data_IF_938785591189
#
_entry.id   IF_938785591189
#
_cell.length_a   1.000
_cell.length_b   1.000
_cell.length_c   1.000
_cell.angle_alpha   90.00
_cell.angle_beta   90.00
_cell.angle_gamma   90.00
#
_symmetry.space_group_name_H-M   'P 1'
#
loop_
_entity.id
_entity.type
_entity.pdbx_description
1 polymer ?
#
# COMPACT_ATOMS: atom_id res chain seq x y z
N UNK A 1 14.60 23.13 -11.29
CA UNK A 1 13.06 23.09 -10.91
C UNK A 1 12.86 22.97 -9.32
N UNK A 2 13.30 22.37 -8.33
CA UNK A 2 13.47 22.13 -6.90
C UNK A 2 13.06 23.41 -6.67
N UNK A 3 14.47 24.16 -6.57
CA UNK A 3 14.22 25.46 -5.57
C UNK A 3 13.67 26.23 -5.80
N UNK A 4 12.84 26.29 -7.56
CA UNK A 4 11.86 27.22 -8.00
C UNK A 4 10.41 26.91 -7.35
N UNK A 5 10.06 25.77 -7.27
CA UNK A 5 9.04 25.14 -6.47
C UNK A 5 8.76 25.87 -4.92
N UNK A 6 10.27 25.17 -4.17
CA UNK A 6 10.54 26.08 -2.99
C UNK A 6 9.89 27.29 -2.48
N UNK A 7 10.26 28.66 -3.82
CA UNK A 7 10.54 29.22 -4.01
C UNK A 7 8.71 30.27 -3.87
N UNK A 8 8.29 28.93 -4.77
CA UNK A 8 6.54 29.24 -4.80
C UNK A 8 5.63 29.22 -3.33
N UNK A 9 6.12 28.20 -3.06
CA UNK A 9 5.49 27.64 -1.70
C UNK A 9 4.74 28.35 -0.48
N UNK A 10 5.77 29.52 -0.33
CA UNK A 10 4.99 30.34 0.95
C UNK A 10 3.86 31.62 -0.07
N UNK A 11 3.87 31.23 -1.66
CA UNK A 11 2.94 32.16 -2.19
C UNK A 11 1.85 31.53 -2.65
N UNK A 12 2.22 29.86 -2.65
CA UNK A 12 1.30 28.89 -2.97
C UNK A 12 0.88 27.66 -2.64
N UNK A 13 -0.03 27.69 -1.45
CA UNK A 13 -0.21 26.50 -0.42
C UNK A 13 -0.36 24.99 -0.85
N UNK A 14 -0.57 25.23 -2.37
CA UNK A 14 -1.03 24.05 -3.10
C UNK A 14 0.20 22.98 -3.70
N UNK A 15 1.41 23.78 -3.57
CA UNK A 15 2.64 23.07 -3.87
C UNK A 15 3.00 22.67 -2.25
N UNK A 16 2.02 22.40 -1.37
CA UNK A 16 2.83 21.78 -0.19
C UNK A 16 2.48 19.99 -0.56
N UNK A 17 3.01 19.63 0.35
CA UNK A 17 2.82 18.09 -0.28
C UNK A 17 2.62 17.46 1.07
N UNK A 18 1.50 16.92 1.34
CA UNK A 18 0.60 16.11 2.17
C UNK A 18 1.40 14.50 2.83
N UNK A 19 2.07 14.41 3.57
CA UNK A 19 2.84 13.48 4.43
C UNK A 19 1.89 11.77 4.00
N UNK A 20 0.69 12.71 4.80
CA UNK A 20 0.51 11.30 4.87
C UNK A 20 -0.54 10.30 4.02
N UNK A 21 -0.58 11.25 2.87
CA UNK A 21 -1.32 10.48 1.66
C UNK A 21 -0.25 9.34 0.61
N UNK A 22 -1.81 8.43 0.77
CA UNK A 22 -1.38 7.26 0.42
C UNK A 22 -0.15 7.32 -1.29
N UNK A 23 -0.50 8.43 -2.07
CA UNK A 23 0.08 8.35 -3.14
C UNK A 23 1.84 9.10 -3.07
N UNK A 24 1.91 9.12 -1.45
CA UNK A 24 3.38 9.53 -0.64
C UNK A 24 4.37 8.26 0.07
N UNK A 25 2.91 7.38 0.04
CA UNK A 25 3.07 6.49 0.87
C UNK A 25 3.49 4.81 0.31
N UNK A 26 4.52 4.58 0.12
CA UNK A 26 4.89 2.93 -0.54
C UNK A 26 4.92 1.38 0.45
N UNK A 27 4.06 0.55 -0.13
CA UNK A 27 4.63 -0.45 0.19
C UNK A 27 5.73 -1.17 -0.42
N UNK A 28 6.37 -1.74 0.93
CA UNK A 28 7.84 -3.08 0.68
C UNK A 28 7.16 -3.91 0.50
N UNK A 29 7.03 -4.73 -0.64
CA UNK A 29 7.36 -6.13 -0.49
C UNK A 29 8.10 -7.14 0.06
N UNK A 30 7.92 -8.33 0.32
CA UNK A 30 9.00 -9.41 0.90
C UNK A 30 9.83 -9.23 0.06
N UNK A 31 9.73 -9.46 -1.15
CA UNK A 31 10.56 -9.67 -2.53
C UNK A 31 11.75 -8.05 -2.54
N UNK A 32 11.37 -7.19 -2.31
CA UNK A 32 12.35 -6.20 -2.54
C UNK A 32 12.94 -6.03 -1.20
N UNK A 33 12.46 -6.54 -0.10
CA UNK A 33 13.53 -6.54 0.97
C UNK A 33 14.45 -8.26 0.81
N UNK A 34 13.63 -8.97 0.45
CA UNK A 34 14.75 -10.01 -0.24
C UNK A 34 15.85 -9.77 -0.67
N UNK A 35 15.43 -8.84 -2.28
CA UNK A 35 16.20 -8.28 -3.40
C UNK A 35 17.29 -7.22 -2.48
N UNK A 36 16.71 -6.36 -1.61
CA UNK A 36 18.16 -5.86 -0.98
C UNK A 36 18.99 -6.63 -0.05
N UNK A 37 18.15 -7.35 0.65
CA UNK A 37 19.38 -8.59 1.15
C UNK A 37 20.13 -9.44 0.46
N UNK A 38 19.71 -9.82 -0.49
CA UNK A 38 20.84 -10.08 -1.28
C UNK A 38 22.09 -9.26 -1.96
N UNK A 39 21.36 -8.42 -2.21
CA UNK A 39 22.03 -7.46 -3.32
C UNK A 39 23.44 -6.68 -1.74
N UNK A 40 22.71 -6.58 -1.30
CA UNK A 40 23.81 -6.51 0.42
C UNK A 40 24.83 -7.26 0.44
N UNK A 41 24.41 -8.51 0.59
CA UNK A 41 25.04 -9.77 0.02
C UNK A 41 26.12 -9.95 -0.84
N UNK A 42 25.85 -9.61 -1.91
CA UNK A 42 26.74 -10.04 -3.26
C UNK A 42 27.62 -8.84 -3.06
N UNK A 43 27.04 -7.66 -2.91
CA UNK A 43 28.54 -6.73 -2.75
C UNK A 43 29.24 -6.77 -1.46
N UNK A 44 29.37 -7.31 -0.57
CA UNK A 44 29.83 -7.79 0.50
C UNK A 44 30.88 -8.84 -0.24
N UNK A 45 29.89 -9.72 -1.03
CA UNK A 45 31.18 -11.07 -1.27
C UNK A 45 32.12 -10.20 -2.71
N UNK A 46 31.47 -9.40 -3.83
CA UNK A 46 32.80 -8.90 -4.33
C UNK A 46 33.13 -8.19 -4.10
N UNK A 47 33.80 -7.63 -2.86
CA UNK A 47 34.76 -6.59 -2.08
C UNK A 47 35.50 -7.95 -1.68
N UNK A 48 34.94 -8.87 -0.81
CA UNK A 48 36.19 -9.56 -0.46
C UNK A 48 36.86 -10.51 -1.94
N UNK A 49 36.23 -11.11 -3.01
CA UNK A 49 36.67 -11.33 -4.15
C UNK A 49 37.67 -10.32 -4.33
N UNK A 50 37.39 -9.31 -4.69
CA UNK A 50 38.27 -8.16 -4.92
C UNK A 50 39.67 -8.16 -4.26
N UNK A 51 39.66 -8.25 -2.84
CA UNK A 51 40.56 -8.25 -1.63
C UNK A 51 41.47 -9.54 -2.04
N UNK A 52 41.01 -10.70 -1.87
CA UNK A 52 41.67 -11.72 -2.27
C UNK A 52 42.24 -11.83 -3.87
N UNK A 53 41.91 -11.35 -4.97
CA UNK A 53 42.70 -10.86 -6.35
C UNK A 53 43.51 -10.62 -6.34
N UNK A 54 44.18 -9.57 -5.25
CA UNK A 54 45.24 -8.95 -4.89
C UNK A 54 46.26 -9.91 -4.34
N UNK A 55 45.89 -11.25 -4.08
CA UNK A 55 46.56 -11.98 -2.93
C UNK A 55 47.36 -13.58 -3.83
N UNK A 56 46.09 -13.82 -4.73
CA UNK A 56 46.18 -15.10 -5.60
C UNK A 56 46.81 -15.10 -7.22
N UNK A 57 47.57 -15.82 -7.24
CA UNK A 57 48.26 -16.29 -8.65
C UNK A 57 47.09 -16.92 -9.01
N UNK A 58 46.83 -16.12 -10.75
CA UNK A 58 45.44 -16.70 -11.58
C UNK A 58 45.29 -17.93 -12.32
N UNK A 59 46.65 -18.41 -12.12
CA UNK A 59 47.02 -19.58 -12.58
C UNK A 59 47.15 -20.84 -12.17
N UNK A 60 46.79 -20.70 -10.81
CA UNK A 60 46.19 -21.98 -9.80
C UNK A 60 44.88 -22.38 -10.38
N UNK A 61 44.98 -23.90 -10.40
CA UNK A 61 43.53 -24.41 -10.33
C UNK A 61 42.58 -24.43 -9.28
N UNK A 62 41.62 -23.92 -9.30
CA UNK A 62 39.67 -24.04 -8.62
C UNK A 62 40.09 -22.57 -7.95
N UNK A 63 41.13 -21.84 -8.14
CA UNK A 63 41.25 -19.74 -8.26
C UNK A 63 39.78 -19.67 -7.88
N UNK A 64 38.46 -19.63 -8.84
CA UNK A 64 37.38 -19.23 -8.57
C UNK A 64 36.78 -19.49 -7.44
N UNK A 65 36.81 -20.52 -7.06
CA UNK A 65 36.06 -21.45 -5.80
C UNK A 65 36.89 -20.89 -4.19
N UNK A 66 37.98 -20.47 -4.56
CA UNK A 66 38.93 -20.13 -3.93
C UNK A 66 38.48 -18.17 -3.14
N UNK A 67 38.08 -17.58 -4.61
CA UNK A 67 37.85 -16.29 -4.63
C UNK A 67 36.21 -16.11 -4.21
N UNK A 68 35.28 -16.91 -4.20
CA UNK A 68 33.51 -16.53 -4.33
C UNK A 68 33.43 -17.53 -2.87
N UNK A 69 32.66 -16.68 -2.15
CA UNK A 69 31.89 -17.54 -0.67
C UNK A 69 30.72 -16.89 -0.73
N UNK A 70 30.27 -17.62 -0.21
CA UNK A 70 28.78 -17.98 -0.31
C UNK A 70 28.20 -17.84 0.88
N UNK A 71 29.06 -17.52 1.79
CA UNK A 71 28.88 -17.45 3.21
C UNK A 71 28.13 -15.88 3.74
N UNK A 72 29.03 -15.55 2.57
CA UNK A 72 28.12 -13.37 2.64
C UNK A 72 27.26 -13.80 2.31
N UNK A 73 26.24 -14.08 0.87
CA UNK A 73 25.04 -13.91 0.80
C UNK A 73 24.52 -14.90 2.03
N UNK A 74 24.48 -15.88 2.36
CA UNK A 74 23.54 -16.90 3.22
C UNK A 74 23.67 -16.07 4.30
N UNK A 75 24.84 -15.24 4.60
CA UNK A 75 24.43 -14.59 6.31
C UNK A 75 23.44 -13.14 6.21
N UNK A 76 23.50 -12.73 4.95
CA UNK A 76 22.29 -11.56 4.77
C UNK A 76 21.09 -12.01 4.53
N UNK A 77 21.08 -13.25 3.64
CA UNK A 77 19.62 -13.93 3.73
C UNK A 77 19.23 -14.18 5.23
N UNK A 78 20.08 -14.83 6.04
CA UNK A 78 19.79 -15.28 6.98
C UNK A 78 19.21 -13.86 8.27
N UNK A 79 19.79 -12.74 8.38
CA UNK A 79 19.99 -11.71 8.50
C UNK A 79 18.47 -11.28 8.74
N UNK A 80 18.33 -11.20 7.06
CA UNK A 80 16.72 -10.94 6.71
C UNK A 80 15.89 -11.75 7.80
N UNK A 81 15.86 -13.12 7.39
CA UNK A 81 14.61 -13.86 7.79
C UNK A 81 14.78 -14.06 9.59
N UNK A 82 15.66 -14.26 10.09
CA UNK A 82 16.19 -14.50 11.64
C UNK A 82 16.08 -13.62 12.68
N UNK A 83 16.14 -12.19 12.07
CA UNK A 83 16.36 -10.96 12.84
C UNK A 83 15.65 -9.97 12.92
N UNK A 84 14.83 -9.81 11.22
CA UNK A 84 14.82 -8.68 10.50
C UNK A 84 12.87 -8.85 11.28
N UNK A 85 12.66 -7.64 11.86
CA UNK A 85 11.53 -6.94 12.23
C UNK A 85 10.07 -7.20 11.70
N UNK A 86 10.00 -7.19 10.30
CA UNK A 86 8.93 -7.71 9.16
C UNK A 86 8.63 -9.68 9.27
N UNK A 87 10.14 -10.21 9.55
CA UNK A 87 9.67 -11.75 9.55
C UNK A 87 9.64 -11.97 10.72
N UNK A 88 7.98 -12.39 11.17
CA UNK A 88 7.47 -12.75 12.20
C UNK A 88 7.25 -13.94 12.46
N UNK A 89 6.37 -14.95 13.38
CA UNK A 89 6.03 -16.34 13.42
C UNK A 89 4.47 -16.27 13.06
N UNK A 90 4.39 -16.67 11.61
CA UNK A 90 2.67 -16.79 11.14
C UNK A 90 1.45 -17.09 12.42
N UNK A 91 1.01 -16.33 13.06
CA UNK A 91 -0.30 -16.55 13.62
C UNK A 91 -1.14 -17.69 12.76
N UNK A 92 -1.48 -18.47 13.34
CA UNK A 92 -2.01 -19.68 12.92
C UNK A 92 -3.18 -20.41 13.75
N UNK A 93 -3.60 -19.77 14.43
CA UNK A 93 -5.27 -20.13 15.54
C UNK A 93 -6.15 -20.56 14.91
N UNK A 94 -6.81 -20.11 13.49
CA UNK A 94 -7.61 -20.44 12.39
C UNK A 94 -7.04 -19.98 11.11
N UNK A 95 -7.76 -20.38 10.20
CA UNK A 95 -7.50 -20.07 8.61
C UNK A 95 -7.81 -18.29 8.59
N UNK A 96 -8.81 -17.46 9.31
CA UNK A 96 -8.74 -16.24 9.12
C UNK A 96 -7.48 -15.43 9.49
N UNK A 97 -7.37 -15.72 10.53
CA UNK A 97 -5.96 -15.10 11.35
C UNK A 97 -4.89 -14.77 10.80
N UNK A 98 -4.51 -16.45 9.79
CA UNK A 98 -3.16 -16.70 8.99
C UNK A 98 -3.59 -15.63 7.84
N UNK A 99 -5.01 -15.49 7.26
CA UNK A 99 -5.00 -14.80 5.94
C UNK A 99 -5.14 -13.11 6.76
N UNK A 100 -5.34 -12.57 7.89
CA UNK A 100 -5.58 -11.56 8.29
C UNK A 100 -3.91 -10.75 8.24
N UNK A 101 -3.59 -11.73 8.66
CA UNK A 101 -1.76 -11.67 8.95
C UNK A 101 -0.65 -11.69 8.06
N UNK A 102 -1.36 -12.30 7.09
CA UNK A 102 -0.55 -12.12 5.48
C UNK A 102 -0.73 -11.40 4.81
N UNK A 103 -1.95 -10.43 5.03
CA UNK A 103 -2.49 -8.70 4.34
C UNK A 103 -2.16 -8.00 5.76
N UNK A 104 -1.74 -7.90 6.79
CA UNK A 104 -1.33 -6.68 7.07
C UNK A 104 -0.08 -5.50 7.01
N UNK A 105 -0.20 -4.73 6.91
CA UNK A 105 0.39 -3.84 6.94
C UNK A 105 1.21 -3.16 8.34
N UNK A 106 2.65 -2.91 8.09
CA UNK A 106 3.48 -2.83 9.29
C UNK A 106 4.51 -1.15 9.10
N UNK A 107 3.66 -0.11 9.49
CA UNK A 107 4.54 1.12 9.28
C UNK A 107 5.75 1.34 10.32
N UNK A 108 5.93 0.42 10.97
CA UNK A 108 7.25 0.34 11.99
C UNK A 108 8.80 -0.54 11.57
N UNK A 109 9.57 -0.19 11.42
CA UNK A 109 10.60 -0.25 11.41
C UNK A 109 11.77 -0.07 9.65
N UNK A 110 10.95 1.42 9.42
CA UNK A 110 11.69 2.31 8.26
C UNK A 110 12.01 3.73 8.89
N UNK A 111 12.14 3.65 10.48
CA UNK A 111 12.47 5.27 11.10
C UNK A 111 11.12 5.74 11.77
N UNK A 112 10.17 4.87 11.99
CA UNK A 112 9.27 5.12 12.88
C UNK A 112 9.22 3.96 13.76
N UNK A 113 8.99 4.75 15.26
CA UNK A 113 9.13 4.06 16.47
C UNK A 113 8.13 4.19 17.34
N UNK A 114 7.34 3.48 17.74
CA UNK A 114 6.20 3.31 18.66
C UNK A 114 5.91 4.40 19.29
N UNK A 115 7.02 5.09 20.20
CA UNK A 115 7.00 6.29 20.57
C UNK A 115 7.07 7.47 20.16
N UNK A 116 7.90 7.75 19.08
CA UNK A 116 7.87 8.73 18.15
C UNK A 116 6.62 8.50 17.05
N UNK A 117 6.14 8.27 16.62
CA UNK A 117 4.71 7.97 16.21
C UNK A 117 4.04 9.12 16.59
N UNK A 118 3.77 10.54 15.85
CA UNK A 118 2.49 11.26 16.30
C UNK A 118 1.07 10.72 16.46
N UNK A 119 0.41 11.29 16.67
CA UNK A 119 -1.10 11.47 16.59
C UNK A 119 -1.30 11.39 14.72
N UNK A 120 -1.13 12.27 14.22
CA UNK A 120 -1.58 12.29 12.56
C UNK A 120 -0.77 10.96 12.16
N UNK A 121 0.20 10.26 12.63
CA UNK A 121 0.55 8.88 11.52
C UNK A 121 -0.64 7.66 11.81
N UNK A 122 -1.47 8.15 13.49
CA UNK A 122 -1.84 6.99 12.91
C UNK A 122 -3.38 7.41 12.89
N UNK A 123 -3.87 8.73 12.53
CA UNK A 123 -5.41 8.93 12.22
C UNK A 123 -5.49 8.05 10.75
N UNK A 124 -7.09 8.00 10.80
CA UNK A 124 -7.72 7.40 9.50
C UNK A 124 -7.25 8.82 7.87
N UNK A 125 -6.62 8.71 7.65
CA UNK A 125 -6.95 9.46 6.50
C UNK A 125 -7.64 9.06 5.19
N UNK A 126 -8.55 9.90 4.77
CA UNK A 126 -9.09 9.55 3.18
C UNK A 126 -8.75 9.01 2.43
N UNK A 127 -7.24 9.33 1.61
CA UNK A 127 -7.02 8.09 0.97
C UNK A 127 -7.02 6.98 1.00
N UNK A 128 -7.05 6.25 2.49
CA UNK A 128 -7.53 4.96 2.92
C UNK A 128 -8.28 4.40 2.37
N UNK A 129 -9.58 5.23 1.95
CA UNK A 129 -10.97 4.41 1.69
C UNK A 129 -10.39 3.60 0.18
N UNK A 130 -11.69 2.54 0.48
CA UNK A 130 -10.73 1.23 -0.12
C UNK A 130 -9.47 0.50 -0.46
N UNK A 131 -8.63 1.16 0.23
CA UNK A 131 -7.27 1.02 0.15
C UNK A 131 -7.12 0.32 1.58
N UNK A 132 -6.95 0.71 2.88
CA UNK A 132 -6.48 0.07 3.96
C UNK A 132 -8.23 0.04 4.97
N UNK A 133 -8.20 -0.96 5.38
CA UNK A 133 -9.62 -1.08 6.36
C UNK A 133 -9.70 -0.22 7.63
N UNK A 134 -10.15 0.90 8.15
CA UNK A 134 -10.18 1.69 9.25
C UNK A 134 -10.81 1.37 9.96
N UNK A 135 -11.05 0.13 10.67
CA UNK A 135 -11.39 -1.04 11.54
C UNK A 135 -10.60 -1.77 12.36
N UNK A 136 -9.73 -2.15 11.25
CA UNK A 136 -8.91 -3.96 12.04
C UNK A 136 -7.46 -2.91 12.02
N UNK A 137 -7.45 -2.48 13.43
CA UNK A 137 -5.90 -2.20 14.00
C UNK A 137 -5.98 -2.89 15.31
N UNK A 138 -4.65 -3.12 15.40
CA UNK A 138 -4.70 -3.72 17.16
C UNK A 138 -5.00 -2.06 17.92
N UNK A 139 -5.53 -2.33 19.04
CA UNK A 139 -5.74 -1.68 20.09
C UNK A 139 -4.22 -1.40 20.52
N UNK A 140 -4.41 0.20 21.64
CA UNK A 140 -3.26 0.14 22.53
C UNK A 140 -2.02 1.11 21.49
N UNK A 141 -1.52 0.44 22.49
CA UNK A 141 0.00 1.26 21.49
C UNK A 141 0.69 1.23 20.12
N UNK A 142 -0.02 0.17 19.40
CA UNK A 142 0.02 -0.21 18.04
C UNK A 142 -1.30 0.56 17.00
N UNK A 143 -2.11 0.85 18.02
CA UNK A 143 -3.36 1.68 16.94
C UNK A 143 -2.99 2.71 15.80
N UNK A 144 -3.02 1.84 14.87
CA UNK A 144 -3.29 3.03 13.29
C UNK A 144 -1.24 2.94 12.71
N UNK A 145 -0.83 1.70 13.21
CA UNK A 145 0.43 1.82 12.89
C UNK A 145 0.75 0.57 12.12
N UNK A 146 -0.18 -0.35 12.82
CA UNK A 146 -0.51 -1.52 12.34
C UNK A 146 -1.94 -1.29 11.66
N UNK A 147 -1.69 -2.03 10.66
CA UNK A 147 -3.49 -1.99 9.55
C UNK A 147 -3.54 -3.28 8.77
N UNK A 148 -4.98 -3.36 8.38
CA UNK A 148 -4.84 -4.35 7.45
C UNK A 148 -4.93 -3.59 6.15
N UNK A 149 -4.94 -4.66 5.01
CA UNK A 149 -5.41 -4.33 3.54
C UNK A 149 -7.26 -4.51 3.37
N UNK A 150 -7.65 -3.32 2.78
CA UNK A 150 -9.12 -3.61 2.42
C UNK A 150 -8.91 -4.78 1.82
N UNK A 151 -10.53 -5.40 1.14
CA UNK A 151 -10.87 -6.73 0.70
C UNK A 151 -10.59 -7.04 -0.60
N UNK A 152 -10.32 -5.88 -1.76
CA UNK A 152 -10.42 -5.80 -2.85
C UNK A 152 -9.17 -4.77 -3.34
N UNK A 153 -8.27 -4.17 -2.54
CA UNK A 153 -7.04 -3.26 -2.51
C UNK A 153 -6.06 -4.38 -3.18
N UNK A 154 -5.28 -3.75 -4.12
CA UNK A 154 -4.26 -4.58 -4.78
C UNK A 154 -3.14 -3.13 -4.40
N UNK A 155 -1.80 -4.28 -4.98
CA UNK A 155 -0.44 -3.54 -4.70
C UNK A 155 0.10 -3.70 -6.15
N UNK A 156 0.50 -2.24 -6.65
CA UNK A 156 1.24 -2.12 -8.07
C UNK A 156 2.51 -2.48 -8.03
N UNK A 157 3.04 -2.41 -9.36
CA UNK A 157 4.30 -2.48 -9.48
C UNK A 157 5.51 -2.13 -8.97
N UNK A 158 5.01 -0.54 -8.83
CA UNK A 158 5.78 0.60 -8.16
C UNK A 158 5.48 0.34 -6.66
N UNK A 159 4.81 -0.30 -5.71
CA UNK A 159 4.40 -0.87 -4.19
C UNK A 159 3.28 0.33 -4.26
N UNK A 160 2.42 0.88 -4.71
CA UNK A 160 1.20 1.89 -4.37
C UNK A 160 0.25 1.18 -3.86
N UNK A 161 -0.46 1.66 -2.72
CA UNK A 161 -2.06 0.79 -2.99
C UNK A 161 -2.97 1.32 -3.91
N UNK A 162 -3.77 -0.08 -4.90
CA UNK A 162 -5.11 0.49 -5.44
C UNK A 162 -5.99 0.50 -5.52
N UNK A 163 -7.31 0.87 -5.79
CA UNK A 163 -8.23 0.42 -5.29
C UNK A 163 -9.33 0.68 -6.52
N UNK A 164 -10.23 -0.70 -6.62
CA UNK A 164 -11.19 -0.80 -7.58
C UNK A 164 -12.46 -0.08 -8.22
N UNK A 165 -12.57 0.65 -8.97
CA UNK A 165 -14.17 1.25 -9.26
C UNK A 165 -14.47 0.94 -11.04
N UNK A 166 -15.74 0.54 -10.95
CA UNK A 166 -16.40 0.27 -11.69
C UNK A 166 -16.64 1.98 -12.84
N UNK A 167 -16.19 1.69 -14.17
CA UNK A 167 -16.07 3.09 -15.09
C UNK A 167 -17.50 3.13 -15.20
N UNK A 168 -17.83 4.80 -15.02
CA UNK A 168 -19.22 4.94 -15.87
C UNK A 168 -19.37 6.42 -16.90
N UNK A 169 -20.00 5.76 -17.90
CA UNK A 169 -19.99 6.42 -19.13
C UNK A 169 -21.38 6.88 -19.18
N UNK A 170 -21.51 8.60 -19.37
CA UNK A 170 -22.79 9.21 -19.42
C UNK A 170 -23.83 8.69 -18.41
N UNK A 171 -24.20 8.23 -17.34
CA UNK A 171 -24.69 7.96 -16.49
C UNK A 171 -25.19 6.61 -16.53
N UNK A 172 -24.10 5.81 -17.56
CA UNK A 172 -24.49 4.34 -17.20
C UNK A 172 -22.90 3.19 -16.62
N UNK A 173 -23.30 2.42 -15.78
CA UNK A 173 -22.05 1.55 -15.32
C UNK A 173 -22.22 0.62 -16.18
N UNK A 174 -20.62 0.42 -16.31
CA UNK A 174 -19.82 -0.57 -17.48
C UNK A 174 -19.64 -1.46 -16.30
N UNK A 175 -18.94 -2.67 -17.20
CA UNK A 175 -18.42 -3.85 -16.77
C UNK A 175 -17.11 -3.54 -16.40
N UNK A 176 -15.83 -2.87 -16.93
CA UNK A 176 -15.00 -1.85 -17.21
C UNK A 176 -14.67 -1.44 -15.00
N UNK A 177 -13.75 -2.98 -14.91
CA UNK A 177 -12.74 -2.74 -13.50
C UNK A 177 -11.55 -1.55 -13.38
N UNK A 178 -11.10 -0.71 -12.87
CA UNK A 178 -10.78 0.18 -13.06
C UNK A 178 -9.87 0.23 -11.77
N UNK A 179 -8.46 0.10 -11.54
CA UNK A 179 -7.63 0.53 -10.42
C UNK A 179 -6.91 1.73 -10.52
N UNK A 180 -7.42 2.56 -9.12
CA UNK A 180 -6.97 3.42 -9.26
C UNK A 180 -5.81 3.59 -7.87
N UNK A 181 -5.07 4.27 -8.47
CA UNK A 181 -4.04 5.68 -6.98
C UNK A 181 -4.76 6.51 -6.36
N UNK A 182 -4.57 6.98 -5.33
CA UNK A 182 -5.21 7.66 -4.23
C UNK A 182 -5.26 8.97 -5.18
N UNK A 183 -3.70 9.40 -5.56
CA UNK A 183 -3.81 10.59 -6.12
C UNK A 183 -4.58 11.08 -7.17
N UNK A 184 -4.55 9.54 -8.18
CA UNK A 184 -5.77 9.56 -9.34
C UNK A 184 -7.45 9.62 -9.43
N UNK A 185 -7.44 8.68 -7.98
CA UNK A 185 -8.69 8.60 -7.35
C UNK A 185 -9.42 10.30 -7.25
N UNK A 186 -8.28 11.35 -6.87
CA UNK A 186 -9.10 12.93 -6.54
C UNK A 186 -9.40 13.51 -8.06
N UNK A 187 -9.05 12.90 -9.33
CA UNK A 187 -9.52 13.47 -10.23
C UNK A 187 -10.78 13.15 -10.86
N UNK A 188 -11.52 12.86 -10.00
CA UNK A 188 -12.88 11.69 -10.61
C UNK A 188 -13.96 12.22 -9.97
N UNK A 189 -15.37 12.02 -9.97
CA UNK A 189 -16.22 12.03 -9.03
C UNK A 189 -16.86 10.65 -9.19
N UNK A 190 -17.00 9.79 -7.86
CA UNK A 190 -16.82 8.49 -7.50
C UNK A 190 -18.03 8.60 -6.71
N UNK A 191 -18.89 7.79 -7.39
CA UNK A 191 -20.61 7.35 -6.37
C UNK A 191 -20.36 6.10 -5.36
N UNK A 192 -20.85 5.87 -4.28
CA UNK A 192 -21.18 4.89 -3.65
C UNK A 192 -21.28 3.67 -4.14
N UNK A 193 -21.36 1.98 -4.27
CA UNK A 193 -21.14 1.01 -4.44
C UNK A 193 -22.88 0.42 -4.26
N UNK A 194 -23.40 1.25 -3.23
CA UNK A 194 -25.07 1.10 -2.65
C UNK A 194 -25.80 2.09 -3.77
N UNK A 195 -25.34 3.08 -4.30
CA UNK A 195 -26.13 3.44 -5.62
C UNK A 195 -27.04 3.04 -6.00
N UNK A 196 -28.23 3.05 -6.13
CA UNK A 196 -29.18 2.68 -7.25
C UNK A 196 -28.78 2.34 -8.77
N UNK A 197 -28.87 1.13 -9.46
CA UNK A 197 -28.69 0.81 -11.03
C UNK A 197 -29.21 0.19 -11.00
N UNK A 198 -30.01 0.66 -12.45
CA UNK A 198 -31.42 -0.15 -13.06
C UNK A 198 -30.74 -1.14 -13.85
N UNK A 199 -31.68 -1.95 -14.24
CA UNK A 199 -31.56 -3.30 -15.54
C UNK A 199 -31.02 -2.36 -16.85
N UNK A 200 -30.03 -2.38 -17.03
CA UNK A 200 -29.06 -1.88 -18.41
C UNK A 200 -28.12 -1.27 -17.79
N UNK A 201 -27.52 -0.88 -16.35
CA UNK A 201 -26.26 -0.35 -16.15
C UNK A 201 -26.73 1.38 -15.52
N UNK A 202 -27.93 1.90 -15.85
CA UNK A 202 -28.53 3.17 -15.50
C UNK A 202 -28.10 3.71 -14.57
N UNK A 203 -27.62 4.55 -13.83
CA UNK A 203 -28.01 5.36 -12.29
C UNK A 203 -29.05 5.85 -12.56
N UNK A 204 -29.99 5.02 -11.39
CA UNK A 204 -31.38 6.15 -11.07
C UNK A 204 -31.54 7.37 -10.19
N UNK A 205 -32.29 8.22 -10.44
CA UNK A 205 -32.46 9.64 -9.63
C UNK A 205 -31.85 10.80 -10.84
N UNK A 206 -32.44 12.33 -10.39
CA UNK A 206 -31.74 13.28 -11.17
C UNK A 206 -30.30 13.20 -10.62
N UNK A 207 -29.90 13.47 -9.08
CA UNK A 207 -28.96 13.98 -8.68
C UNK A 207 -28.55 12.88 -8.32
N UNK A 208 -26.87 12.10 -7.66
CA UNK A 208 -26.34 11.62 -6.48
C UNK A 208 -25.40 11.92 -5.95
N UNK A 209 -24.87 11.57 -4.55
CA UNK A 209 -24.06 11.56 -3.73
C UNK A 209 -22.75 10.88 -4.76
N UNK A 210 -21.86 11.70 -4.95
CA UNK A 210 -20.38 11.63 -5.18
C UNK A 210 -19.55 12.74 -4.74
N UNK A 211 -18.43 11.55 -4.01
CA UNK A 211 -16.93 11.75 -3.38
C UNK A 211 -16.29 12.77 -4.42
N UNK A 212 -15.84 13.44 -4.25
CA UNK A 212 -14.57 14.32 -4.82
C UNK A 212 -13.17 13.96 -3.95
N UNK A 213 -12.13 14.57 -4.74
CA UNK A 213 -10.70 14.33 -4.52
C UNK A 213 -10.29 15.02 -3.02
N UNK A 214 -11.31 16.26 -2.81
CA UNK A 214 -11.04 16.84 -1.57
C UNK A 214 -12.07 16.50 -0.54
N UNK A 215 -12.45 15.71 -0.40
CA UNK A 215 -13.71 14.61 0.52
C UNK A 215 -15.05 15.37 0.13
N UNK A 216 -15.03 16.09 -0.36
CA UNK A 216 -16.10 17.15 -0.46
C UNK A 216 -17.36 15.94 -1.66
N UNK A 217 -18.27 15.50 -0.41
CA UNK A 217 -19.36 15.07 -0.99
C UNK A 217 -20.39 16.33 -1.65
N UNK A 218 -20.80 15.76 -2.70
CA UNK A 218 -21.87 16.74 -3.57
C UNK A 218 -22.72 15.68 -4.33
N UNK A 219 -24.01 16.50 -4.47
CA UNK A 219 -25.12 16.08 -5.61
C UNK A 219 -24.20 16.55 -7.11
N UNK A 220 -24.57 15.27 -7.82
CA UNK A 220 -24.23 15.58 -9.20
C UNK A 220 -25.27 14.76 -10.12
N UNK A 221 -25.20 15.22 -11.13
CA UNK A 221 -26.33 14.35 -12.02
C UNK A 221 -25.28 12.95 -12.55
N UNK A 222 -26.20 11.97 -12.87
CA UNK A 222 -25.32 10.61 -13.14
C UNK A 222 -24.25 10.85 -14.38
N UNK A 223 -24.47 11.73 -14.86
CA UNK A 223 -24.10 11.79 -16.37
C UNK A 223 -22.31 12.51 -16.40
N UNK A 224 -22.30 12.88 -15.35
CA UNK A 224 -20.97 13.89 -14.58
C UNK A 224 -20.31 12.94 -13.38
N UNK A 225 -20.88 11.72 -13.39
CA UNK A 225 -20.19 10.46 -12.37
C UNK A 225 -18.92 10.04 -13.50
N UNK A 226 -17.83 9.91 -13.23
CA UNK A 226 -16.99 8.60 -13.80
C UNK A 226 -17.00 7.72 -13.24
N UNK A 227 -16.81 6.90 -11.98
CA UNK A 227 -16.83 6.34 -11.44
C UNK A 227 -18.10 5.52 -10.14
N UNK A 228 -18.53 4.70 -9.89
CA UNK A 228 -18.74 3.51 -8.85
C UNK A 228 -17.91 2.83 -8.30
N UNK A 229 -18.16 2.65 -6.56
CA UNK A 229 -17.50 1.82 -6.35
C UNK A 229 -17.96 0.26 -6.76
N UNK A 230 -17.07 -0.61 -6.44
CA UNK A 230 -17.49 -1.75 -6.94
C UNK A 230 -18.26 -2.96 -5.59
N UNK A 231 -18.29 -2.73 -4.62
CA UNK A 231 -18.64 -3.55 -3.54
C UNK A 231 -19.22 -2.26 -2.51
N UNK A 232 -20.17 -2.88 -1.30
CA UNK A 232 -20.06 -1.78 0.54
C UNK A 232 -18.47 -2.40 0.68
N UNK A 233 -18.32 -3.59 0.40
CA UNK A 233 -17.12 -4.68 1.27
C UNK A 233 -15.92 -4.30 1.01
N UNK A 234 -15.82 -2.97 -0.37
CA UNK A 234 -14.23 -2.76 -0.67
C UNK A 234 -13.98 -1.92 0.41
N UNK A 235 -14.53 -1.19 1.45
CA UNK A 235 -14.08 -0.38 2.47
C UNK A 235 -13.65 -0.74 3.84
N UNK A 236 -13.60 -2.14 3.75
CA UNK A 236 -13.25 -2.47 5.33
C UNK A 236 -12.21 -3.81 4.59
N UNK A 237 -11.64 -4.52 5.86
CA UNK A 237 -10.62 -5.83 6.12
C UNK A 237 -11.36 -7.21 5.81
N UNK A 238 -10.85 -7.99 5.41
CA UNK A 238 -11.31 -9.16 5.51
C UNK A 238 -12.22 -9.95 6.11
N UNK A 239 -11.38 -9.53 7.85
CA UNK A 239 -12.36 -10.01 9.19
C UNK A 239 -13.64 -8.99 9.47
N UNK A 240 -13.18 -7.90 9.35
CA UNK A 240 -14.18 -6.79 9.40
C UNK A 240 -16.05 -7.14 8.11
N UNK A 241 -15.16 -7.55 7.03
CA UNK A 241 -16.43 -7.93 6.49
C UNK A 241 -17.08 -9.18 6.41
N UNK A 242 -17.03 -9.96 7.36
CA UNK A 242 -17.28 -11.48 7.75
C UNK A 242 -18.35 -10.67 8.78
N UNK A 243 -17.86 -9.64 9.55
CA UNK A 243 -19.47 -9.36 10.76
C UNK A 243 -20.44 -9.21 10.48
N UNK A 244 -21.61 -9.29 10.46
CA UNK A 244 -22.94 -9.27 9.70
C UNK A 244 -23.58 -7.94 10.51
N UNK A 245 -24.14 -6.88 9.40
CA UNK A 245 -24.63 -6.04 10.33
C UNK A 245 -24.14 -5.04 10.90
N UNK A 246 -22.74 -5.01 10.40
CA UNK A 246 -21.74 -3.88 10.69
C UNK A 246 -21.97 -2.82 10.51
N UNK A 247 -22.84 -1.91 9.59
CA UNK A 247 -23.63 -0.93 9.39
C UNK A 247 -24.42 -0.52 10.92
N UNK A 248 -24.41 -1.56 11.68
CA UNK A 248 -25.67 -1.31 12.90
C UNK A 248 -24.68 -1.51 14.34
N UNK A 249 -23.58 -1.26 14.57
CA UNK A 249 -22.50 -1.76 15.73
C UNK A 249 -21.69 -0.09 15.71
#
# INVERSE_FOLDING_TARGET
RTIKLLLEVPNDPTCLDEKDHLANKRVRLPGELAENALRTGLVRMARIARDKLSKYALDEKDTIRRLISTRTVQGAINQLFYTGRFSQFLEQTNPLTELTHKRRLNALGGGLTKRRAKIEVRDVHPSHYARICPIETPEGQNIGLITSLACYARINEYGFIEAPYRRVVKGKVTDEIVYLMADDEEKYKITPATTPVGKGGRIFGERVEVRTGREEVRLEPPKEVNFIGISPKALVGISSALIPFLEHE
#
